data_IF_411975773625
#
_entry.id   IF_411975773625
#
_cell.length_a   1.000
_cell.length_b   1.000
_cell.length_c   1.000
_cell.angle_alpha   90.00
_cell.angle_beta   90.00
_cell.angle_gamma   90.00
#
_symmetry.space_group_name_H-M   'P 1'
#
loop_
_entity.id
_entity.type
_entity.pdbx_description
1 polymer ?
#
# COMPACT_ATOMS: atom_id res chain seq x y z
N UNK A 1 -6.47 -8.52 -30.84
CA UNK A 1 -7.20 -10.18 -30.45
C UNK A 1 -6.62 -11.22 -30.06
N UNK A 2 -7.24 -11.62 -28.66
CA UNK A 2 -6.54 -12.85 -28.17
C UNK A 2 -7.54 -14.18 -28.37
N UNK A 3 -6.93 -15.24 -28.44
CA UNK A 3 -7.29 -16.38 -28.87
C UNK A 3 -8.59 -17.16 -28.07
N UNK A 4 -9.70 -17.01 -28.23
CA UNK A 4 -10.73 -17.68 -27.02
C UNK A 4 -10.09 -18.88 -25.95
N UNK A 5 -10.24 -18.50 -25.20
CA UNK A 5 -9.69 -19.45 -24.02
C UNK A 5 -8.30 -18.92 -23.55
N UNK A 6 -7.99 -17.79 -23.90
CA UNK A 6 -6.79 -17.09 -23.00
C UNK A 6 -7.21 -16.81 -21.67
N UNK A 7 -6.17 -16.41 -20.84
CA UNK A 7 -6.25 -16.21 -19.45
C UNK A 7 -5.28 -15.12 -19.32
N UNK A 8 -6.17 -14.28 -18.98
CA UNK A 8 -5.56 -13.22 -18.56
C UNK A 8 -5.74 -12.61 -16.71
N UNK A 9 -4.19 -12.31 -15.89
CA UNK A 9 -4.10 -12.10 -14.56
C UNK A 9 -4.04 -10.50 -14.69
N UNK A 10 -4.67 -10.13 -13.92
CA UNK A 10 -4.17 -8.56 -13.52
C UNK A 10 -4.23 -8.61 -12.15
N UNK A 11 -2.41 -8.34 -11.77
CA UNK A 11 -2.49 -8.20 -10.55
C UNK A 11 -2.32 -6.65 -10.07
N UNK A 12 -2.45 -5.75 -10.55
CA UNK A 12 -2.57 -4.21 -10.87
C UNK A 12 -4.06 -3.82 -10.39
N UNK A 13 -4.76 -4.88 -10.04
CA UNK A 13 -6.47 -4.84 -9.87
C UNK A 13 -6.50 -3.70 -8.21
N UNK A 14 -5.63 -4.03 -7.67
CA UNK A 14 -5.37 -3.16 -5.99
C UNK A 14 -5.63 -1.63 -6.13
N UNK A 15 -5.16 -1.16 -7.95
CA UNK A 15 -4.92 -0.19 -8.29
C UNK A 15 -6.29 0.59 -9.28
N UNK A 16 -7.07 -0.29 -9.63
CA UNK A 16 -7.75 -0.20 -10.97
C UNK A 16 -7.45 -1.11 -12.08
N UNK A 17 -6.44 -1.61 -12.14
CA UNK A 17 -6.43 -2.75 -12.94
C UNK A 17 -5.69 -1.91 -14.56
N UNK A 18 -4.62 -2.35 -15.02
CA UNK A 18 -4.23 -2.05 -16.19
C UNK A 18 -5.09 -2.61 -17.45
N UNK A 19 -5.91 -3.70 -17.58
CA UNK A 19 -6.50 -3.83 -18.37
C UNK A 19 -8.16 -3.18 -18.65
N UNK A 20 -8.27 -2.21 -19.30
CA UNK A 20 -9.77 -1.83 -19.62
C UNK A 20 -11.34 -3.05 -19.43
N UNK A 21 -11.13 -4.30 -20.00
CA UNK A 21 -11.90 -5.15 -19.25
C UNK A 21 -11.44 -5.61 -17.85
N UNK A 22 -11.00 -5.60 -16.90
CA UNK A 22 -10.71 -5.59 -15.85
C UNK A 22 -11.80 -5.04 -14.82
N UNK A 23 -12.39 -6.27 -14.06
CA UNK A 23 -13.38 -5.71 -12.92
C UNK A 23 -12.81 -6.67 -11.80
N UNK A 24 -13.34 -6.04 -10.87
CA UNK A 24 -12.76 -6.71 -9.22
C UNK A 24 -13.43 -7.79 -9.06
N UNK A 25 -12.94 -8.69 -8.65
CA UNK A 25 -13.67 -10.64 -8.67
C UNK A 25 -13.04 -10.50 -7.02
N UNK A 26 -13.16 -11.52 -6.47
CA UNK A 26 -13.21 -11.92 -4.97
C UNK A 26 -12.42 -13.46 -5.09
N UNK A 27 -12.13 -14.29 -4.30
CA UNK A 27 -11.11 -15.42 -3.50
C UNK A 27 -12.33 -16.38 -3.80
N UNK A 28 -13.71 -15.92 -3.14
CA UNK A 28 -14.99 -17.02 -3.80
C UNK A 28 -14.92 -17.18 -5.26
N UNK A 29 -15.11 -16.06 -6.03
CA UNK A 29 -15.29 -16.06 -7.29
C UNK A 29 -14.66 -14.98 -7.75
N UNK A 30 -13.17 -15.86 -8.28
CA UNK A 30 -11.93 -15.31 -8.67
C UNK A 30 -12.14 -14.77 -10.14
N UNK A 31 -13.02 -15.47 -11.12
CA UNK A 31 -12.68 -15.18 -12.60
C UNK A 31 -13.97 -14.75 -13.22
N UNK A 32 -13.90 -13.97 -14.48
CA UNK A 32 -15.33 -14.10 -15.28
C UNK A 32 -14.94 -14.23 -16.49
N UNK A 33 -15.61 -14.33 -17.41
CA UNK A 33 -15.23 -14.41 -19.42
C UNK A 33 -15.91 -13.15 -19.79
N UNK A 34 -15.04 -12.86 -20.76
CA UNK A 34 -15.15 -11.70 -21.21
C UNK A 34 -14.58 -11.58 -22.75
N UNK A 35 -15.36 -11.29 -23.81
CA UNK A 35 -14.90 -11.43 -24.96
C UNK A 35 -13.84 -13.10 -25.11
N UNK A 36 -14.93 -14.26 -24.54
CA UNK A 36 -14.03 -15.53 -24.48
C UNK A 36 -12.47 -15.39 -24.05
N UNK A 37 -11.88 -14.48 -23.22
CA UNK A 37 -10.82 -14.33 -22.44
C UNK A 37 -11.36 -14.73 -21.00
N UNK A 38 -10.52 -15.39 -20.56
CA UNK A 38 -10.72 -15.54 -18.76
C UNK A 38 -9.81 -14.55 -18.25
N UNK A 39 -10.43 -13.75 -17.14
CA UNK A 39 -10.20 -12.80 -16.33
C UNK A 39 -9.99 -13.32 -14.81
N UNK A 40 -8.39 -12.62 -14.57
CA UNK A 40 -8.80 -13.09 -12.78
C UNK A 40 -7.90 -11.67 -12.61
N UNK A 41 -8.35 -11.10 -11.92
CA UNK A 41 -8.43 -9.77 -11.04
C UNK A 41 -8.86 -9.50 -9.98
N UNK A 42 -8.37 -10.86 -8.64
CA UNK A 42 -8.89 -11.10 -7.39
C UNK A 42 -7.83 -9.66 -6.56
N UNK A 43 -8.20 -8.65 -5.77
CA UNK A 43 -7.24 -7.73 -4.92
C UNK A 43 -7.17 -8.56 -4.27
N UNK A 44 -5.63 -8.35 -3.50
CA UNK A 44 -5.01 -8.45 -2.20
C UNK A 44 -4.97 -10.31 -2.36
N UNK A 45 -4.18 -10.86 -3.39
CA UNK A 45 -3.82 -12.19 -3.79
C UNK A 45 -3.18 -12.65 -2.61
N UNK A 46 -2.06 -12.13 -2.21
CA UNK A 46 -1.41 -12.63 -1.07
C UNK A 46 -2.29 -13.07 0.63
N UNK A 47 -3.29 -12.64 0.16
CA UNK A 47 -4.29 -13.06 1.29
C UNK A 47 -4.76 -14.70 1.52
N UNK A 48 -4.60 -15.07 0.19
CA UNK A 48 -4.85 -16.49 -0.09
C UNK A 48 -3.46 -17.18 0.69
N UNK A 49 -2.63 -17.05 0.84
CA UNK A 49 -1.41 -17.47 1.43
C UNK A 49 -1.09 -16.82 2.83
N UNK A 50 -1.93 -16.87 3.63
CA UNK A 50 -1.37 -16.46 5.04
C UNK A 50 0.28 -16.33 5.25
N UNK A 51 0.03 -17.42 5.73
CA UNK A 51 1.72 -18.07 6.32
C UNK A 51 2.92 -17.23 5.74
N UNK A 52 2.65 -17.35 4.32
CA UNK A 52 3.64 -17.12 3.40
C UNK A 52 3.88 -15.34 3.41
N UNK A 53 2.70 -14.69 3.24
CA UNK A 53 2.49 -13.40 2.61
C UNK A 53 2.92 -12.68 4.39
N UNK A 54 2.75 -13.61 5.51
CA UNK A 54 3.14 -12.72 6.88
C UNK A 54 3.87 -12.62 7.05
N UNK A 55 5.09 -13.72 6.91
CA UNK A 55 6.25 -13.98 6.95
C UNK A 55 7.51 -13.28 6.32
N UNK A 56 6.88 -13.05 4.99
CA UNK A 56 7.27 -11.98 4.09
C UNK A 56 7.83 -11.08 3.88
N UNK A 57 6.32 -10.27 4.95
CA UNK A 57 6.07 -8.90 5.07
C UNK A 57 6.66 -8.41 6.02
N UNK A 58 6.50 -9.52 7.38
CA UNK A 58 7.97 -9.64 9.01
C UNK A 58 9.21 -9.63 8.67
N UNK A 59 9.59 -10.57 7.29
CA UNK A 59 11.20 -9.96 7.11
C UNK A 59 11.24 -8.59 6.55
N UNK A 60 10.65 -7.95 6.13
CA UNK A 60 10.82 -6.66 5.71
C UNK A 60 10.83 -5.50 6.80
N UNK A 61 9.56 -5.84 7.68
CA UNK A 61 9.44 -5.01 8.43
C UNK A 61 10.41 -4.79 9.99
N UNK A 62 10.25 -6.28 10.18
CA UNK A 62 11.09 -6.38 11.89
C UNK A 62 12.22 -6.01 12.06
N UNK A 63 13.29 -5.57 10.88
CA UNK A 63 14.44 -4.39 11.18
C UNK A 63 14.08 -3.47 11.73
N UNK A 64 13.03 -2.81 10.67
CA UNK A 64 12.57 -1.52 10.87
C UNK A 64 12.05 -1.36 12.27
N UNK A 65 11.37 -2.20 12.78
CA UNK A 65 10.46 -2.16 14.02
C UNK A 65 11.79 -2.38 15.07
N UNK A 66 12.61 -2.92 15.30
CA UNK A 66 13.74 -3.28 15.99
C UNK A 66 14.57 -2.13 16.53
N UNK A 67 15.05 -1.83 15.23
CA UNK A 67 15.76 -0.29 14.59
C UNK A 67 14.83 1.23 15.72
N UNK A 68 13.77 1.12 15.53
CA UNK A 68 12.78 1.70 16.04
C UNK A 68 12.35 1.75 17.46
N UNK A 69 12.80 1.10 18.30
CA UNK A 69 12.82 0.02 19.07
C UNK A 69 13.57 1.02 19.91
N UNK A 70 15.19 0.71 19.66
CA UNK A 70 16.14 0.74 20.09
C UNK A 70 17.00 2.37 19.67
N UNK A 71 16.38 2.83 19.20
CA UNK A 71 15.93 4.40 18.93
C UNK A 71 15.53 5.07 19.57
N UNK A 72 14.86 4.50 20.98
CA UNK A 72 13.89 5.08 21.88
C UNK A 72 12.56 5.40 21.04
N UNK A 73 12.09 5.05 20.09
CA UNK A 73 10.66 5.32 19.61
C UNK A 73 10.76 5.98 18.30
N UNK A 74 9.02 6.10 17.69
CA UNK A 74 9.03 6.86 16.32
C UNK A 74 9.26 7.98 16.30
N UNK A 75 8.96 8.57 17.04
CA UNK A 75 9.40 10.18 17.74
C UNK A 75 10.95 10.21 17.19
N UNK A 76 11.86 9.73 17.54
CA UNK A 76 13.18 9.87 17.70
C UNK A 76 13.56 9.21 16.19
N UNK A 77 12.90 8.25 15.81
CA UNK A 77 13.74 7.91 14.20
C UNK A 77 13.12 8.90 13.40
N UNK A 78 11.98 9.40 13.32
CA UNK A 78 11.57 10.70 12.32
C UNK A 78 12.82 11.77 12.48
N UNK A 79 13.45 11.77 13.71
CA UNK A 79 14.63 12.89 13.49
C UNK A 79 16.04 12.68 13.06
N UNK A 80 16.32 11.36 12.47
CA UNK A 80 17.33 11.06 12.14
C UNK A 80 17.07 9.91 10.71
N UNK A 81 15.95 9.75 10.55
CA UNK A 81 15.50 8.54 9.26
C UNK A 81 14.44 9.34 8.69
N UNK A 82 15.42 10.50 7.55
CA UNK A 82 14.53 10.89 6.20
C UNK A 82 13.44 9.41 5.80
N UNK A 83 14.01 8.48 5.34
CA UNK A 83 13.17 7.46 4.51
C UNK A 83 12.32 7.17 5.18
N UNK A 84 11.86 7.40 6.43
CA UNK A 84 10.53 7.05 7.48
C UNK A 84 9.57 8.29 7.07
N UNK A 85 9.99 9.39 7.46
CA UNK A 85 9.15 10.37 6.76
C UNK A 85 8.14 10.59 5.88
N UNK A 86 8.30 9.95 4.61
CA UNK A 86 7.89 10.01 3.75
C UNK A 86 6.83 8.79 3.63
N UNK A 87 7.01 7.73 4.45
CA UNK A 87 5.51 6.98 5.42
C UNK A 87 4.53 7.47 5.79
N UNK A 88 4.48 8.81 6.20
CA UNK A 88 4.12 9.49 7.65
C UNK A 88 3.10 10.32 7.20
N UNK A 89 1.92 9.71 7.53
CA UNK A 89 0.51 10.14 6.70
C UNK A 89 -0.44 11.10 7.71
N UNK A 90 0.15 10.83 9.17
CA UNK A 90 -0.55 11.62 9.98
C UNK A 90 0.60 11.67 11.06
N UNK A 91 0.78 13.18 11.74
CA UNK A 91 1.83 13.06 12.98
C UNK A 91 0.98 14.16 13.97
N UNK A 92 0.76 13.50 14.93
CA UNK A 92 -0.27 14.78 16.24
C UNK A 92 -0.94 15.09 15.76
N UNK A 93 -2.03 14.46 14.74
CA UNK A 93 -3.10 14.73 14.33
C UNK A 93 -2.97 15.98 13.29
N UNK A 94 -2.21 16.45 12.53
CA UNK A 94 -1.80 16.58 11.33
C UNK A 94 -1.81 16.08 10.56
N UNK A 95 -2.18 16.31 9.35
CA UNK A 95 -2.15 15.47 8.05
C UNK A 95 -0.63 16.11 7.53
N UNK A 96 0.34 14.91 6.88
CA UNK A 96 1.26 15.31 6.68
C UNK A 96 2.18 14.81 5.05
N UNK A 97 1.02 14.10 4.37
CA UNK A 97 1.09 13.71 3.20
C UNK A 97 0.37 14.65 2.08
N UNK A 98 1.37 15.26 1.14
CA UNK A 98 0.41 15.74 0.47
C UNK A 98 -0.36 15.51 -0.04
N UNK A 99 -0.11 14.41 -0.83
CA UNK A 99 -1.40 13.60 -2.01
C UNK A 99 -2.72 13.52 -1.72
N UNK A 100 -2.74 13.00 -0.39
CA UNK A 100 -3.53 13.14 0.58
C UNK A 100 -4.47 14.30 0.95
N UNK A 101 -3.57 15.07 1.21
CA UNK A 101 -4.38 17.03 1.29
C UNK A 101 -5.05 16.83 0.22
N UNK A 102 -4.58 17.24 -0.99
CA UNK A 102 -4.72 17.77 -2.28
C UNK A 102 -6.37 16.61 -2.69
N UNK A 103 -5.83 15.47 -2.46
CA UNK A 103 -6.76 14.83 -2.74
C UNK A 103 -8.29 14.18 -2.17
N UNK A 104 -8.22 15.25 -1.01
CA UNK A 104 -9.65 14.87 -0.18
C UNK A 104 -9.91 16.22 0.63
N UNK A 105 -9.16 17.20 -0.13
CA UNK A 105 -9.15 19.32 0.91
C UNK A 105 -8.92 18.83 2.09
N UNK A 106 -7.87 18.41 2.62
CA UNK A 106 -7.72 18.58 3.49
C UNK A 106 -6.25 19.36 3.93
N UNK A 107 -6.35 20.17 5.43
CA UNK A 107 -5.18 20.72 5.48
C UNK A 107 -3.87 20.26 6.01
N UNK A 108 -3.02 20.57 4.77
CA UNK A 108 -1.48 19.72 5.05
C UNK A 108 -0.51 20.54 5.81
N UNK A 109 -0.16 20.05 6.76
CA UNK A 109 0.68 20.82 7.35
C UNK A 109 2.28 19.62 7.23
N UNK A 110 3.32 20.69 6.62
CA UNK A 110 4.76 20.34 6.72
C UNK A 110 5.43 19.56 8.24
N UNK A 111 5.62 17.88 7.99
CA UNK A 111 6.35 17.15 8.83
C UNK A 111 7.65 17.64 9.40
N UNK A 112 8.36 18.53 8.92
CA UNK A 112 9.61 19.50 9.19
C UNK A 112 9.44 20.37 10.32
N UNK A 113 7.94 21.13 10.47
CA UNK A 113 7.77 22.30 10.54
C UNK A 113 7.54 21.30 12.11
N UNK A 114 6.18 20.30 12.21
CA UNK A 114 5.81 19.90 13.30
C UNK A 114 6.92 19.58 14.36
N UNK A 115 8.26 18.77 13.73
CA UNK A 115 9.16 18.27 14.30
C UNK A 115 9.96 19.00 14.76
N UNK A 116 10.48 20.03 13.94
CA UNK A 116 11.19 21.34 15.02
C UNK A 116 10.67 22.11 15.45
N UNK A 117 9.29 22.07 15.40
CA UNK A 117 8.75 23.28 16.98
C UNK A 117 8.91 22.18 18.40
N UNK A 118 9.68 21.33 18.66
CA UNK A 118 10.16 20.51 19.72
C UNK A 118 10.95 20.94 20.56
N UNK A 119 11.65 21.95 20.01
CA UNK A 119 12.67 23.07 20.71
C UNK A 119 11.73 23.56 22.21
#
# INVERSE_FOLDING_TARGET
NMRPGSVIVDVSIDRGGCFETSAVTTHEKPVFIKYDVIHYCVPNIPSGFARTASQAISNVLMPLLLETAEDGGIDNVIWYKINIRTGIYLFKGSLTNFHLSERFDLKYTDLNLLIASRR
#
